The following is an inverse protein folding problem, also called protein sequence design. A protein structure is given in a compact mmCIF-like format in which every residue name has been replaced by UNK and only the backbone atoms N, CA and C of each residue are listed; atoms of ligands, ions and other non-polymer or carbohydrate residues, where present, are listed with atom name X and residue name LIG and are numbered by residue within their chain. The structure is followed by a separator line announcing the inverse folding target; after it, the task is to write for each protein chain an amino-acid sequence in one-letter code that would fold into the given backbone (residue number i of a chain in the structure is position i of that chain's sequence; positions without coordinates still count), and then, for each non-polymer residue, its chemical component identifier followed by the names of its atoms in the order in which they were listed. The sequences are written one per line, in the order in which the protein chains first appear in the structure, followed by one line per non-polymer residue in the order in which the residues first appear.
data_IF_411601228468
#
_entry.id   IF_411601228468
#
_cell.length_a   1.000
_cell.length_b   1.000
_cell.length_c   1.000
_cell.angle_alpha   90.00
_cell.angle_beta   90.00
_cell.angle_gamma   90.00
#
_symmetry.space_group_name_H-M   'P 1'
#
loop_
_entity.id
_entity.type
_entity.pdbx_description
1 polymer ?
#
# COMPACT_ATOMS: atom_id res chain seq x y z
N UNK A 1 8.57 18.18 18.14
CA UNK A 1 8.51 16.60 17.56
C UNK A 1 9.15 15.92 17.62
N UNK A 2 9.23 14.87 18.40
CA UNK A 2 10.43 13.66 17.78
C UNK A 2 9.68 12.35 17.58
N UNK A 3 8.65 12.00 17.18
CA UNK A 3 8.21 10.96 16.60
C UNK A 3 8.94 9.86 15.65
N UNK A 4 10.07 9.59 15.54
CA UNK A 4 10.53 9.45 14.98
C UNK A 4 11.51 8.37 15.34
N UNK A 5 12.19 8.93 16.30
CA UNK A 5 13.10 8.17 17.61
C UNK A 5 12.73 7.74 18.65
N UNK A 6 12.85 6.26 18.72
CA UNK A 6 12.57 5.84 20.51
C UNK A 6 13.24 6.52 21.46
N UNK A 7 12.28 7.60 22.28
CA UNK A 7 13.25 7.76 23.33
C UNK A 7 12.88 7.27 24.80
N UNK A 8 13.69 6.58 25.48
CA UNK A 8 13.25 6.13 26.61
C UNK A 8 14.16 6.72 27.98
N UNK A 9 13.25 6.90 28.63
CA UNK A 9 13.93 7.43 30.43
C UNK A 9 13.97 6.70 31.22
N UNK A 10 15.56 7.44 31.67
CA UNK A 10 15.94 6.92 32.78
C UNK A 10 15.35 7.88 34.30
N UNK A 11 15.15 7.03 35.06
CA UNK A 11 14.60 7.74 36.80
C UNK A 11 14.51 7.03 37.49
N UNK A 12 14.64 7.37 38.89
CA UNK A 12 14.56 6.60 40.14
C UNK A 12 13.23 7.29 40.60
N UNK A 13 12.34 6.41 40.90
CA UNK A 13 10.62 6.12 41.00
C UNK A 13 10.65 7.25 42.70
N UNK A 14 10.02 7.70 42.69
CA UNK A 14 8.94 8.59 43.64
C UNK A 14 7.68 8.96 43.07
N UNK A 15 8.00 9.96 41.68
CA UNK A 15 6.15 10.27 41.43
C UNK A 15 5.43 9.95 39.94
N UNK A 16 4.66 9.13 40.72
CA UNK A 16 3.74 8.60 39.41
C UNK A 16 3.22 9.63 37.99
N UNK A 17 3.10 10.84 38.79
CA UNK A 17 2.53 11.91 37.61
C UNK A 17 4.12 12.26 36.88
N UNK A 18 5.51 12.33 36.75
CA UNK A 18 6.31 12.02 35.73
C UNK A 18 6.18 11.08 34.82
N UNK A 19 5.65 9.78 34.81
CA UNK A 19 5.40 8.84 33.99
C UNK A 19 4.96 9.16 32.45
N UNK A 20 3.69 9.59 33.12
CA UNK A 20 2.65 10.17 32.27
C UNK A 20 2.71 11.38 31.50
N UNK A 21 3.53 11.86 31.60
CA UNK A 21 4.26 13.45 31.28
C UNK A 21 5.44 12.70 30.48
N UNK A 22 6.06 11.79 30.76
CA UNK A 22 7.10 11.46 30.16
C UNK A 22 6.31 10.34 28.79
N UNK A 23 5.36 10.04 29.57
CA UNK A 23 4.81 8.76 27.60
C UNK A 23 4.06 10.49 26.70
N UNK A 24 3.35 11.60 27.36
CA UNK A 24 3.25 12.71 26.68
C UNK A 24 4.08 13.21 25.51
N UNK A 25 5.25 13.21 26.18
CA UNK A 25 6.32 13.79 25.75
C UNK A 25 7.02 12.77 24.67
N UNK A 26 5.88 11.81 24.04
CA UNK A 26 7.09 10.86 23.20
C UNK A 26 8.00 9.82 23.34
N UNK A 27 8.05 9.74 24.98
CA UNK A 27 8.58 8.57 25.56
C UNK A 27 7.77 7.32 24.96
N UNK A 28 9.03 6.09 24.82
CA UNK A 28 8.28 4.63 24.21
C UNK A 28 8.30 3.83 25.44
N UNK A 29 9.42 3.82 26.27
CA UNK A 29 9.49 3.45 27.57
C UNK A 29 10.65 4.16 28.39
N UNK A 30 10.13 3.65 29.64
CA UNK A 30 10.75 3.57 30.96
C UNK A 30 11.74 2.86 31.99
N UNK A 31 13.21 3.43 32.35
CA UNK A 31 14.06 1.99 32.99
C UNK A 31 13.93 3.15 34.37
N UNK A 32 13.59 2.26 35.52
CA UNK A 32 13.97 2.76 36.41
C UNK A 32 15.21 2.40 37.61
N UNK A 33 16.10 3.59 37.97
CA UNK A 33 17.44 3.12 38.69
C UNK A 33 17.30 2.63 39.92
N UNK A 34 17.87 1.39 40.05
CA UNK A 34 18.81 0.83 39.93
C UNK A 34 18.52 0.09 38.53
N UNK A 35 19.03 0.12 37.50
CA UNK A 35 18.88 -0.53 36.01
C UNK A 35 19.66 -1.69 36.08
N UNK A 36 19.10 -2.80 35.65
CA UNK A 36 20.05 -3.90 35.12
C UNK A 36 20.59 -4.09 33.90
N UNK A 37 21.67 -3.64 33.49
CA UNK A 37 21.94 -3.79 32.08
C UNK A 37 21.62 -4.92 31.02
N UNK A 38 21.64 -5.93 31.25
CA UNK A 38 20.72 -6.84 30.64
C UNK A 38 19.43 -6.91 30.44
N UNK A 39 18.32 -6.21 31.05
CA UNK A 39 17.29 -6.08 30.83
C UNK A 39 17.05 -4.51 29.96
N UNK A 40 17.99 -3.42 30.14
CA UNK A 40 18.09 -2.51 29.52
C UNK A 40 18.28 -2.71 28.67
N UNK A 41 19.61 -3.33 27.68
CA UNK A 41 19.81 -3.89 26.66
C UNK A 41 18.52 -4.35 25.67
N UNK A 42 18.20 -5.53 26.39
CA UNK A 42 16.89 -6.27 25.83
C UNK A 42 15.68 -5.59 25.42
N UNK A 43 15.19 -4.61 26.29
CA UNK A 43 14.47 -3.07 26.06
C UNK A 43 14.65 -2.03 24.52
N UNK A 44 16.16 -2.03 24.83
CA UNK A 44 16.60 -1.10 24.01
C UNK A 44 16.52 -1.85 22.39
N UNK A 45 16.73 -3.21 22.47
CA UNK A 45 16.95 -3.75 21.29
C UNK A 45 15.03 -4.18 20.50
N UNK A 46 14.45 -4.30 21.90
CA UNK A 46 12.63 -4.52 21.55
C UNK A 46 12.74 -3.11 20.45
N UNK A 47 12.63 -2.16 21.17
CA UNK A 47 12.40 -0.83 20.45
C UNK A 47 12.88 -0.31 18.93
N UNK A 48 14.16 -0.37 19.13
CA UNK A 48 14.94 -1.27 17.56
C UNK A 48 14.24 -1.49 16.38
N UNK A 49 13.87 -2.73 17.01
CA UNK A 49 13.75 -3.65 16.21
C UNK A 49 12.24 -3.45 16.01
N UNK A 50 11.22 -2.26 16.91
CA UNK A 50 9.75 -2.38 16.29
C UNK A 50 9.98 -1.63 15.55
N UNK A 51 11.20 -0.46 15.52
CA UNK A 51 10.87 0.98 14.67
C UNK A 51 11.47 0.45 13.47
N UNK A 52 12.51 -0.95 13.10
CA UNK A 52 12.92 -1.04 12.10
C UNK A 52 11.90 -1.51 11.28
N UNK A 53 11.08 -2.69 11.94
CA UNK A 53 10.02 -3.05 11.16
C UNK A 53 8.78 -2.27 10.90
N UNK A 54 8.59 -1.25 11.75
CA UNK A 54 7.58 0.40 11.07
C UNK A 54 8.17 0.54 9.89
N UNK A 55 9.71 1.26 10.02
CA UNK A 55 10.07 1.41 8.88
C UNK A 55 9.70 1.11 7.30
N UNK A 56 10.07 -0.84 7.51
CA UNK A 56 10.16 -1.42 6.00
C UNK A 56 8.90 -1.84 5.94
N UNK A 57 7.15 -1.84 6.98
CA UNK A 57 6.04 -1.92 6.74
C UNK A 57 5.51 -0.42 5.92
N UNK A 58 5.84 0.74 5.98
CA UNK A 58 5.61 2.14 5.62
C UNK A 58 6.67 2.28 4.26
N UNK A 59 7.57 1.91 4.25
CA UNK A 59 7.99 1.60 2.84
C UNK A 59 7.57 0.48 1.93
N UNK A 60 6.92 -0.37 2.28
CA UNK A 60 6.40 -1.53 1.35
C UNK A 60 4.73 -0.95 1.25
N UNK A 61 4.07 -0.54 2.13
CA UNK A 61 3.11 0.28 1.90
C UNK A 61 2.93 1.46 0.67
N UNK A 62 3.91 2.13 0.49
CA UNK A 62 4.41 2.97 -0.21
C UNK A 62 4.66 2.46 -1.44
N UNK A 63 5.38 1.50 -2.07
CA UNK A 63 5.44 0.91 -3.22
C UNK A 63 4.21 0.18 -3.71
N UNK A 64 3.48 -0.59 -3.15
CA UNK A 64 2.04 -1.48 -2.94
C UNK A 64 1.22 0.10 -3.46
N UNK A 65 0.96 0.99 -2.97
CA UNK A 65 0.24 2.30 -3.69
C UNK A 65 0.58 2.51 -5.06
N UNK A 66 1.74 2.81 -5.48
CA UNK A 66 2.52 3.22 -6.56
C UNK A 66 2.15 2.21 -7.82
N UNK A 67 2.38 0.74 -7.38
CA UNK A 67 2.06 -0.53 -8.09
C UNK A 67 0.83 -0.47 -8.48
N UNK A 68 -0.31 0.00 -7.42
CA UNK A 68 -1.60 -0.25 -7.79
C UNK A 68 -2.59 1.20 -8.50
N UNK A 69 -1.46 2.04 -8.22
CA UNK A 69 -2.06 2.99 -9.60
C UNK A 69 -1.62 2.76 -10.82
N UNK A 70 -0.60 2.21 -11.16
CA UNK A 70 0.46 1.70 -12.22
C UNK A 70 -0.50 0.69 -12.64
N UNK A 71 -1.08 -0.14 -12.06
CA UNK A 71 -1.67 -1.58 -12.94
C UNK A 71 -3.06 -0.81 -13.38
N UNK A 72 -3.73 0.04 -12.33
CA UNK A 72 -5.29 0.81 -12.82
C UNK A 72 -4.85 1.30 -13.83
N UNK A 73 -3.80 2.20 -14.51
CA UNK A 73 -3.33 2.70 -15.51
C UNK A 73 -3.31 2.06 -16.62
N UNK A 74 -2.68 0.23 -16.25
CA UNK A 74 -2.31 -0.10 -17.80
C UNK A 74 -3.51 -1.03 -17.84
N UNK A 75 -4.86 -1.49 -16.93
CA UNK A 75 -5.68 -1.76 -17.26
C UNK A 75 -6.48 -1.03 -17.69
N UNK A 76 -7.02 0.34 -17.39
CA UNK A 76 -7.15 1.05 -18.02
C UNK A 76 -6.69 0.99 -19.85
N UNK A 77 -5.45 1.21 -20.17
CA UNK A 77 -4.93 1.32 -21.28
C UNK A 77 -5.88 -0.08 -22.18
N UNK A 78 -5.54 -1.56 -21.64
CA UNK A 78 -5.81 -2.43 -21.91
C UNK A 78 -7.49 -2.82 -22.43
N UNK A 79 -8.20 -2.30 -21.34
CA UNK A 79 -9.81 -1.65 -21.58
C UNK A 79 -9.94 -0.70 -23.20
N UNK A 80 -9.04 0.19 -23.20
CA UNK A 80 -9.53 0.75 -24.03
C UNK A 80 -8.88 0.48 -25.41
N UNK A 81 -7.73 -0.40 -25.69
CA UNK A 81 -7.49 -0.89 -26.28
C UNK A 81 -8.31 -2.21 -26.92
N UNK A 82 -8.73 -3.56 -26.21
CA UNK A 82 -10.07 -4.34 -26.72
C UNK A 82 -11.11 -3.70 -27.51
N UNK A 83 -11.59 -2.29 -26.61
CA UNK A 83 -12.92 -1.24 -27.11
C UNK A 83 -12.37 -0.80 -29.00
N UNK A 84 -11.36 -0.43 -29.02
CA UNK A 84 -10.77 -0.12 -30.07
C UNK A 84 -10.81 -0.99 -31.21
N UNK A 85 -10.11 -2.34 -30.90
CA UNK A 85 -9.72 -3.84 -31.74
C UNK A 85 -11.76 -3.85 -31.87
N UNK A 86 -12.55 -4.13 -31.05
CA UNK A 86 -13.56 -4.33 -31.11
C UNK A 86 -14.40 -4.01 -32.55
N UNK A 87 -14.03 -2.03 -31.99
CA UNK A 87 -15.39 -1.91 -32.99
C UNK A 87 -14.63 -1.85 -34.20
N UNK A 88 -12.98 -1.94 -34.53
CA UNK A 88 -12.87 -2.23 -35.89
C UNK A 88 -12.34 -3.97 -36.60
N UNK A 89 -12.71 -4.18 -35.83
CA UNK A 89 -13.37 -5.50 -36.63
C UNK A 89 -14.53 -5.75 -37.08
N UNK A 90 -15.73 -5.42 -35.74
CA UNK A 90 -17.09 -5.42 -36.15
C UNK A 90 -17.53 -4.25 -37.36
N UNK A 91 -17.00 -3.08 -38.07
CA UNK A 91 -16.96 -2.60 -38.98
C UNK A 91 -17.31 -3.48 -40.00
N UNK A 92 -15.70 -3.99 -40.81
CA UNK A 92 -15.70 -4.59 -42.25
C UNK A 92 -16.67 -6.14 -41.92
N UNK A 93 -17.17 -6.51 -40.86
CA UNK A 93 -17.96 -7.90 -40.57
C UNK A 93 -18.76 -7.83 -40.71
N UNK A 94 -19.40 -6.46 -40.03
CA UNK A 94 -20.91 -5.64 -40.63
C UNK A 94 -21.37 -5.75 -41.96
N UNK A 95 -20.12 -5.32 -42.89
CA UNK A 95 -20.34 -5.22 -43.84
C UNK A 95 -20.28 -6.22 -45.01
N UNK A 96 -19.43 -7.52 -44.54
CA UNK A 96 -19.60 -8.72 -45.02
C UNK A 96 -20.70 -9.23 -44.94
N UNK A 97 -21.12 -9.68 -43.73
CA UNK A 97 -22.33 -9.80 -43.62
C UNK A 97 -23.62 -9.12 -43.74
N UNK A 98 -23.79 -8.48 -44.10
CA UNK A 98 -24.80 -7.64 -44.81
C UNK A 98 -24.53 -7.56 -46.48
N UNK A 99 -23.51 -8.37 -46.74
CA UNK A 99 -23.41 -8.74 -48.33
C UNK A 99 -23.62 -9.90 -48.40
N UNK A 100 -23.31 -10.88 -47.60
CA UNK A 100 -23.56 -12.30 -47.60
C UNK A 100 -24.98 -12.30 -47.85
N UNK A 101 -25.92 -11.51 -46.74
CA UNK A 101 -27.33 -11.51 -46.70
C UNK A 101 -28.19 -11.07 -47.71
N UNK A 102 -27.47 -10.45 -48.62
CA UNK A 102 -28.28 -9.44 -49.78
C UNK A 102 -28.20 -10.74 -50.63
N UNK A 103 -27.16 -11.39 -51.09
CA UNK A 103 -26.62 -12.66 -51.97
C UNK A 103 -27.95 -13.69 -51.28
N UNK A 104 -28.05 -14.26 -50.48
CA UNK A 104 -29.03 -15.17 -49.98
C UNK A 104 -30.57 -14.45 -50.37
N UNK A 105 -30.64 -13.78 -50.38
CA UNK A 105 -32.33 -12.95 -50.09
C UNK A 105 -31.99 -13.07 -51.56
N UNK A 106 -31.27 -12.43 -52.68
CA UNK A 106 -31.53 -12.57 -54.33
C UNK A 106 -31.59 -13.98 -54.84
N UNK A 107 -31.14 -15.00 -54.28
CA UNK A 107 -31.46 -16.41 -54.46
C UNK A 107 -33.28 -16.68 -54.05
N UNK A 108 -33.85 -16.32 -53.14
CA UNK A 108 -34.73 -16.42 -52.58
C UNK A 108 -36.42 -15.81 -54.09
N UNK A 109 -35.77 -14.68 -54.79
CA UNK A 109 -36.55 -14.15 -55.89
C UNK A 109 -37.00 -14.71 -57.42
N UNK A 110 -36.13 -15.82 -57.23
CA UNK A 110 -36.11 -16.92 -58.37
C UNK A 110 -36.82 -18.10 -58.31
#
# INVERSE_FOLDING_TARGET
EVSDIPVILLSSLTDTVDKVKAFKVGGVDYITKPFQKEETLARINAHLQIRFLQKQLNQRITILREREVELSRLNKKKDDLVRTVSHDIKNPLTGIIGLVKLLKDSDKVT
#
